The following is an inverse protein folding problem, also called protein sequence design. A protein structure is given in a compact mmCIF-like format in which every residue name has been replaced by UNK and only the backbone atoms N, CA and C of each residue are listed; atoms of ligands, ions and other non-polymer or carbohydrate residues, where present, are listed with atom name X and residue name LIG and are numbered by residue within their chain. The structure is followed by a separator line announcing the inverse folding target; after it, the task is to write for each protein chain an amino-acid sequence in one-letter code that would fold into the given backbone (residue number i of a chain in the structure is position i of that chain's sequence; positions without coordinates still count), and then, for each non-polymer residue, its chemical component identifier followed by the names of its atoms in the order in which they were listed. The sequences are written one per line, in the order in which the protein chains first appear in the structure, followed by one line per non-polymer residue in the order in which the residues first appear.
data_IF_572771208475
#
_entry.id   IF_572771208475
#
_cell.length_a   1.000
_cell.length_b   1.000
_cell.length_c   1.000
_cell.angle_alpha   90.00
_cell.angle_beta   90.00
_cell.angle_gamma   90.00
#
_symmetry.space_group_name_H-M   'P 1'
#
loop_
_entity.id
_entity.type
_entity.pdbx_description
1 polymer ?
#
# COMPACT_ATOMS: atom_id res chain seq x y z
N UNK A 1 -14.27 -46.28 -9.03
CA UNK A 1 -13.17 -45.72 -8.05
C UNK A 1 -12.70 -44.41 -8.56
N UNK A 2 -12.02 -44.71 -9.93
CA UNK A 2 -11.26 -43.65 -11.02
C UNK A 2 -12.40 -42.28 -11.00
N UNK A 3 -13.67 -42.47 -10.81
CA UNK A 3 -14.51 -41.42 -10.95
C UNK A 3 -14.49 -40.51 -9.88
N UNK A 4 -14.33 -41.09 -8.26
CA UNK A 4 -14.64 -40.73 -7.33
C UNK A 4 -13.01 -39.76 -7.17
N UNK A 5 -12.62 -40.60 -7.21
CA UNK A 5 -10.99 -40.06 -6.84
C UNK A 5 -10.71 -38.86 -7.81
N UNK A 6 -10.96 -38.64 -9.26
CA UNK A 6 -10.72 -37.61 -10.10
C UNK A 6 -12.29 -35.98 -10.01
N UNK A 7 -13.29 -36.45 -8.98
CA UNK A 7 -13.98 -35.30 -8.47
C UNK A 7 -13.80 -35.21 -7.26
N UNK A 8 -12.82 -35.67 -6.36
CA UNK A 8 -12.09 -35.53 -4.90
C UNK A 8 -10.73 -34.70 -5.46
N UNK A 9 -10.05 -34.83 -6.38
CA UNK A 9 -8.98 -34.05 -6.94
C UNK A 9 -9.26 -32.31 -7.57
N UNK A 10 -10.20 -32.67 -8.15
CA UNK A 10 -11.08 -31.48 -8.53
C UNK A 10 -11.56 -31.03 -7.83
N UNK A 11 -12.18 -30.75 -7.01
CA UNK A 11 -12.65 -30.33 -5.52
C UNK A 11 -11.56 -29.82 -4.84
N UNK A 12 -10.01 -30.44 -4.78
CA UNK A 12 -8.75 -29.67 -3.96
C UNK A 12 -8.85 -28.08 -4.51
N UNK A 13 -8.42 -28.22 -5.76
CA UNK A 13 -7.69 -27.27 -6.73
C UNK A 13 -8.65 -26.51 -6.40
N UNK A 14 -10.07 -26.32 -6.03
CA UNK A 14 -11.37 -24.83 -5.93
C UNK A 14 -10.79 -24.40 -4.63
N UNK A 15 -9.80 -25.36 -4.02
CA UNK A 15 -9.46 -24.59 -2.58
C UNK A 15 -8.68 -23.20 -3.20
N UNK A 16 -8.85 -21.74 -4.12
CA UNK A 16 -8.42 -21.04 -4.16
C UNK A 16 -7.61 -20.21 -2.89
N UNK A 17 -6.92 -19.19 -3.21
CA UNK A 17 -5.93 -18.81 -2.32
C UNK A 17 -6.91 -17.91 -2.19
N UNK A 18 -7.50 -17.89 -1.16
CA UNK A 18 -8.16 -16.74 0.05
C UNK A 18 -7.82 -15.06 -0.08
N UNK A 19 -7.61 -14.67 -0.84
CA UNK A 19 -6.80 -13.47 -0.61
C UNK A 19 -7.38 -12.62 1.27
N UNK A 20 -6.13 -12.35 1.92
CA UNK A 20 -6.48 -12.01 3.26
C UNK A 20 -7.05 -10.84 3.16
N UNK A 21 -8.10 -10.70 3.77
CA UNK A 21 -9.34 -9.42 4.73
C UNK A 21 -8.79 -9.11 5.80
N UNK A 22 -8.79 -7.74 5.57
CA UNK A 22 -8.20 -6.48 6.46
C UNK A 22 -8.83 -7.13 7.57
N UNK A 23 -10.38 -7.40 7.96
CA UNK A 23 -10.98 -7.71 8.86
C UNK A 23 -10.41 -8.82 9.98
N UNK A 24 -9.31 -9.82 9.30
CA UNK A 24 -8.72 -10.43 10.24
C UNK A 24 -7.79 -9.54 11.27
N UNK A 25 -7.84 -9.19 11.33
CA UNK A 25 -6.87 -7.96 11.90
C UNK A 25 -7.40 -7.17 12.92
N UNK A 26 -9.08 -7.04 12.99
CA UNK A 26 -9.74 -6.52 13.60
C UNK A 26 -9.16 -6.44 15.59
N UNK A 27 -8.66 -7.05 15.68
CA UNK A 27 -8.31 -7.37 17.27
C UNK A 27 -7.26 -7.26 17.64
N UNK A 28 -6.18 -6.82 16.35
CA UNK A 28 -4.43 -6.68 16.41
C UNK A 28 -4.64 -4.85 17.36
N UNK A 29 -3.65 -4.70 18.05
CA UNK A 29 -3.23 -3.37 18.56
C UNK A 29 -1.85 -2.95 18.27
N UNK A 30 -1.35 -1.69 18.21
CA UNK A 30 -2.52 -0.42 18.17
C UNK A 30 -3.27 -0.23 16.84
N UNK A 31 -4.55 0.14 17.69
CA UNK A 31 -5.50 0.16 16.19
C UNK A 31 -5.21 1.59 15.55
N UNK A 32 -4.96 1.26 14.14
CA UNK A 32 -4.71 2.15 13.01
C UNK A 32 -5.71 3.04 12.64
N UNK A 33 -5.80 4.36 12.85
CA UNK A 33 -6.15 5.49 12.32
C UNK A 33 -4.83 6.21 11.24
N UNK A 34 -5.50 6.49 10.23
CA UNK A 34 -4.50 7.21 9.15
C UNK A 34 -4.49 8.61 9.76
N UNK A 35 -5.35 9.24 10.33
CA UNK A 35 -5.62 10.69 10.64
C UNK A 35 -4.62 10.65 11.79
N UNK A 36 -4.40 10.18 12.72
CA UNK A 36 -3.85 9.63 13.62
C UNK A 36 -2.57 9.98 13.52
N UNK A 37 -1.98 8.82 12.85
CA UNK A 37 -0.87 8.40 12.20
C UNK A 37 -0.26 9.45 11.31
N UNK A 38 -0.95 9.72 10.21
CA UNK A 38 -0.32 10.69 9.24
C UNK A 38 -0.66 12.38 9.76
N UNK A 39 -0.53 12.75 11.48
CA UNK A 39 -0.67 14.28 11.81
C UNK A 39 0.56 14.30 11.88
N UNK A 40 1.04 15.63 11.54
CA UNK A 40 2.87 16.19 11.29
C UNK A 40 3.69 15.34 10.31
N UNK A 41 5.28 15.24 10.77
CA UNK A 41 5.91 14.96 9.83
C UNK A 41 6.55 13.44 10.28
N UNK A 42 6.41 12.74 9.12
CA UNK A 42 6.94 11.30 9.09
C UNK A 42 8.16 11.01 8.26
N UNK A 43 8.87 10.11 8.38
CA UNK A 43 10.14 9.73 8.26
C UNK A 43 9.66 8.33 7.24
N UNK A 44 9.98 8.01 5.84
CA UNK A 44 9.83 6.88 5.43
C UNK A 44 10.94 6.13 4.81
N UNK A 45 11.31 5.24 4.75
CA UNK A 45 12.62 4.64 4.63
C UNK A 45 12.28 4.00 2.99
N UNK A 46 12.41 3.12 2.11
CA UNK A 46 11.71 2.40 1.00
C UNK A 46 12.93 1.58 0.39
N UNK A 47 12.49 1.14 -0.37
CA UNK A 47 13.16 -0.14 -1.74
C UNK A 47 12.16 -0.57 -2.33
N UNK A 48 12.44 -0.49 -3.79
CA UNK A 48 11.27 -1.38 -4.66
C UNK A 48 12.41 -2.49 -5.09
N UNK A 49 11.62 -3.89 -5.31
CA UNK A 49 12.40 -5.20 -5.54
C UNK A 49 11.74 -5.40 -6.90
N UNK A 50 12.28 -6.14 -8.22
CA UNK A 50 11.37 -6.49 -9.24
C UNK A 50 10.40 -8.02 -8.40
N UNK A 51 10.30 -8.84 -9.65
CA UNK A 51 9.77 -10.01 -9.34
C UNK A 51 10.90 -11.19 -9.14
N UNK A 52 11.79 -10.84 -9.23
CA UNK A 52 13.24 -11.97 -8.61
C UNK A 52 13.79 -11.47 -7.13
N UNK A 53 13.19 -10.66 -6.63
CA UNK A 53 13.79 -10.36 -5.50
C UNK A 53 14.66 -9.13 -4.96
N UNK A 54 14.99 -8.57 -6.78
CA UNK A 54 16.39 -8.03 -6.49
C UNK A 54 15.77 -6.55 -6.34
N UNK A 55 16.96 -6.01 -5.21
CA UNK A 55 16.96 -4.80 -4.78
C UNK A 55 16.63 -3.77 -5.96
N UNK A 56 16.08 -2.73 -7.10
CA UNK A 56 16.31 -2.09 -8.17
C UNK A 56 16.56 -0.73 -7.33
N UNK A 57 15.95 -0.20 -6.74
CA UNK A 57 15.91 1.16 -6.06
C UNK A 57 15.37 1.06 -4.47
N UNK A 58 16.03 2.37 -3.93
CA UNK A 58 15.70 2.60 -2.67
C UNK A 58 15.64 3.88 -2.59
N UNK A 59 14.81 4.34 -0.90
CA UNK A 59 14.37 5.87 -1.26
C UNK A 59 13.49 5.90 -0.11
N UNK A 60 14.21 7.40 0.65
CA UNK A 60 14.36 7.99 1.75
C UNK A 60 12.91 8.79 1.21
N UNK A 61 11.90 8.84 2.00
CA UNK A 61 10.56 9.88 1.72
C UNK A 61 10.22 10.73 3.25
N UNK A 62 9.80 11.99 3.38
CA UNK A 62 9.98 12.71 3.90
C UNK A 62 8.02 13.01 4.23
N UNK A 63 7.37 13.00 4.44
CA UNK A 63 5.66 13.40 4.34
C UNK A 63 5.34 14.02 5.65
N UNK A 64 5.40 15.73 5.63
CA UNK A 64 4.37 16.68 5.85
C UNK A 64 2.95 16.44 5.68
N UNK A 65 2.16 16.04 6.89
CA UNK A 65 0.96 15.68 6.85
C UNK A 65 0.01 16.55 8.09
N UNK A 66 -1.64 17.13 7.16
CA UNK A 66 -2.42 17.80 7.71
C UNK A 66 -3.81 16.99 7.65
N UNK A 67 -4.90 17.14 8.61
CA UNK A 67 -5.60 16.98 8.18
C UNK A 67 -6.45 18.32 8.82
N UNK A 68 -7.74 18.31 8.25
CA UNK A 68 -9.03 19.57 8.83
C UNK A 68 -10.19 18.98 8.54
N UNK A 69 -11.11 18.52 9.64
CA UNK A 69 -12.03 17.81 9.60
C UNK A 69 -11.44 16.36 9.45
N UNK A 70 -12.16 15.62 8.14
CA UNK A 70 -11.60 14.31 7.54
C UNK A 70 -10.62 14.10 6.94
N UNK A 71 -10.41 14.78 6.31
CA UNK A 71 -10.00 15.93 5.31
C UNK A 71 -8.33 15.46 5.49
N UNK A 72 -7.32 14.86 4.81
CA UNK A 72 -6.66 14.98 5.05
C UNK A 72 -4.99 15.13 3.55
N UNK A 73 -4.12 15.87 3.88
CA UNK A 73 -3.25 16.63 2.90
C UNK A 73 -2.25 15.56 3.12
N UNK A 74 -1.53 14.63 2.28
CA UNK A 74 0.20 14.42 2.89
C UNK A 74 0.67 14.50 2.02
N UNK A 75 1.92 15.34 2.26
CA UNK A 75 2.97 16.07 1.14
C UNK A 75 4.23 15.25 1.29
N UNK A 76 4.09 13.95 0.43
CA UNK A 76 5.70 13.21 -0.05
C UNK A 76 6.47 13.67 -1.00
N UNK A 77 7.69 14.10 0.33
CA UNK A 77 9.32 14.46 -0.43
C UNK A 77 10.52 13.27 -0.35
N UNK A 78 10.44 12.25 -2.03
CA UNK A 78 11.38 11.52 -2.15
C UNK A 78 12.06 11.80 -2.19
N UNK A 79 13.86 11.38 -2.05
CA UNK A 79 15.06 10.85 -2.68
C UNK A 79 15.33 9.91 -2.41
N UNK A 80 15.87 9.20 -4.02
CA UNK A 80 15.98 7.81 -4.39
C UNK A 80 17.75 8.05 -4.26
N UNK A 81 18.00 7.03 -4.07
CA UNK A 81 19.59 6.69 -4.32
C UNK A 81 20.33 6.94 -5.16
N UNK A 82 20.04 7.44 -6.28
CA UNK A 82 20.68 7.49 -7.56
C UNK A 82 20.42 8.95 -7.89
N UNK A 83 19.64 9.93 -6.35
CA UNK A 83 20.01 11.40 -6.16
C UNK A 83 19.00 11.92 -7.10
N UNK A 84 17.99 11.03 -7.78
CA UNK A 84 16.41 11.87 -8.10
C UNK A 84 15.72 12.16 -7.09
N UNK A 85 14.97 12.90 -7.29
CA UNK A 85 13.65 13.95 -6.37
C UNK A 85 12.76 13.84 -6.77
N UNK A 86 11.66 13.48 -5.96
CA UNK A 86 10.08 13.61 -6.40
C UNK A 86 8.96 14.13 -5.73
N UNK A 87 8.46 14.75 -5.31
CA UNK A 87 7.16 14.85 -4.94
C UNK A 87 5.90 14.39 -4.94
N UNK A 88 5.27 13.75 -4.55
CA UNK A 88 3.80 13.51 -4.51
C UNK A 88 2.51 14.12 -3.33
N UNK A 89 1.84 14.44 -3.45
CA UNK A 89 0.39 14.99 -2.34
C UNK A 89 -0.59 14.41 -2.93
N UNK A 90 -1.05 13.55 -1.56
CA UNK A 90 -2.27 13.42 -1.54
C UNK A 90 -3.71 13.94 -0.91
N UNK A 91 -4.57 13.75 -1.46
CA UNK A 91 -5.32 13.85 -0.52
C UNK A 91 -6.76 12.94 -0.51
N UNK A 92 -6.69 12.76 0.91
CA UNK A 92 -6.90 11.53 1.83
C UNK A 92 -8.84 12.05 2.61
N UNK A 93 -9.83 11.81 2.24
CA UNK A 93 -10.96 11.74 2.97
C UNK A 93 -11.16 10.19 3.67
N UNK A 94 -11.77 10.26 5.71
CA UNK A 94 -12.11 9.53 6.26
C UNK A 94 -13.10 9.26 6.53
N UNK A 95 -13.80 8.03 6.41
CA UNK A 95 -14.82 7.70 6.45
C UNK A 95 -15.24 6.70 7.93
N UNK A 96 -15.37 6.84 8.84
CA UNK A 96 -14.95 5.95 9.57
C UNK A 96 -13.70 4.81 9.42
N UNK A 97 -13.71 3.82 9.01
CA UNK A 97 -12.68 2.93 9.10
C UNK A 97 -12.28 3.04 7.48
N UNK A 98 -12.81 3.66 6.75
CA UNK A 98 -12.75 3.87 4.95
C UNK A 98 -11.90 4.85 4.82
N UNK A 99 -11.11 4.49 4.11
CA UNK A 99 -10.25 5.92 3.36
C UNK A 99 -10.73 5.91 2.04
N UNK A 100 -10.56 6.95 1.31
CA UNK A 100 -10.57 7.02 -0.33
C UNK A 100 -9.59 8.75 0.17
N UNK A 101 -8.73 8.82 -1.13
CA UNK A 101 -8.05 9.55 -1.78
C UNK A 101 -7.77 9.52 -3.25
N UNK A 102 -6.69 10.58 -3.50
CA UNK A 102 -6.62 11.30 -4.68
C UNK A 102 -5.19 11.38 -4.90
N UNK A 103 -4.31 11.35 -5.65
CA UNK A 103 -2.86 12.29 -5.86
C UNK A 103 -2.74 12.46 -7.52
N UNK A 104 -1.75 13.12 -7.91
CA UNK A 104 -1.42 13.69 -9.32
C UNK A 104 -0.86 13.04 -10.39
N UNK A 105 -0.79 11.46 -9.38
CA UNK A 105 0.29 10.37 -10.03
C UNK A 105 -1.12 8.87 -10.63
N UNK A 106 -1.53 9.45 -9.75
CA UNK A 106 -2.88 8.46 -9.37
C UNK A 106 -4.09 8.25 -10.43
N UNK A 107 -4.49 7.29 -10.85
CA UNK A 107 -5.69 6.96 -11.87
C UNK A 107 -7.16 6.98 -10.87
N UNK A 108 -7.90 8.08 -11.23
CA UNK A 108 -9.37 7.79 -10.29
C UNK A 108 -8.96 8.29 -8.72
N UNK A 109 -9.92 7.32 -8.01
CA UNK A 109 -9.79 7.25 -6.82
C UNK A 109 -9.08 6.05 -6.22
N UNK A 110 -8.07 6.36 -5.10
CA UNK A 110 -7.84 5.05 -4.07
C UNK A 110 -9.04 4.93 -3.14
N UNK A 111 -8.88 3.66 -2.72
CA UNK A 111 -9.73 3.63 -1.35
C UNK A 111 -9.05 1.90 -0.61
N UNK A 112 -9.35 2.53 0.50
CA UNK A 112 -9.08 1.53 1.76
C UNK A 112 -9.47 1.34 2.48
N UNK A 113 -9.07 0.15 3.56
CA UNK A 113 -10.57 -0.10 4.99
C UNK A 113 -9.23 -0.11 6.06
N UNK A 114 -9.81 0.24 7.20
CA UNK A 114 -8.27 0.10 8.27
C UNK A 114 -9.50 -1.00 9.10
N UNK A 115 -8.68 -2.35 9.68
CA UNK A 115 -9.09 -2.76 10.86
C UNK A 115 -8.29 -3.24 11.27
N UNK A 116 -8.36 -3.28 12.66
CA UNK A 116 -7.52 -3.04 14.10
C UNK A 116 -5.96 -2.25 14.06
N UNK A 117 -4.89 -2.97 13.93
CA UNK A 117 -3.84 -2.26 13.47
C UNK A 117 -3.13 -2.28 11.92
N UNK A 118 -4.27 -2.67 10.61
CA UNK A 118 -3.70 -3.43 9.98
C UNK A 118 -4.75 -1.90 8.91
N UNK A 119 -3.99 -1.59 7.85
CA UNK A 119 -4.92 -0.88 6.56
C UNK A 119 -4.70 -1.80 5.37
N UNK A 120 -5.57 -1.70 4.40
CA UNK A 120 -5.41 -2.00 3.31
C UNK A 120 -6.07 -1.24 1.93
N UNK A 121 -5.10 -0.87 1.74
CA UNK A 121 -4.82 0.63 0.34
C UNK A 121 -4.92 0.26 -0.87
N UNK A 122 -5.83 0.02 -1.74
CA UNK A 122 -5.41 0.01 -3.53
C UNK A 122 -5.45 1.30 -4.52
N UNK A 123 -4.96 1.40 -5.13
CA UNK A 123 -4.94 2.64 -6.36
C UNK A 123 -4.49 1.85 -7.54
N UNK A 124 -4.64 2.70 -8.52
CA UNK A 124 -3.53 2.01 -9.87
C UNK A 124 -2.68 3.68 -10.02
N UNK A 125 -1.56 3.41 -10.31
CA UNK A 125 -0.50 4.15 -10.14
C UNK A 125 -0.06 4.41 -11.71
N UNK A 126 -0.39 5.83 -12.30
CA UNK A 126 0.44 6.33 -13.75
C UNK A 126 2.04 6.38 -13.36
N UNK A 127 2.82 5.25 -13.77
CA UNK A 127 4.18 5.44 -14.04
C UNK A 127 4.76 5.22 -15.27
N UNK A 128 5.64 6.50 -15.35
CA UNK A 128 6.32 6.93 -16.38
C UNK A 128 7.12 5.81 -16.63
N UNK A 129 7.59 5.36 -17.68
CA UNK A 129 8.49 3.98 -17.94
C UNK A 129 9.18 4.32 -19.11
N UNK A 130 10.46 4.50 -19.58
CA UNK A 130 10.81 4.83 -20.80
C UNK A 130 9.81 5.29 -22.07
N UNK A 131 9.69 6.63 -21.67
CA UNK A 131 8.80 7.65 -22.43
C UNK A 131 7.10 6.98 -22.60
N UNK A 132 6.88 6.13 -21.63
CA UNK A 132 5.91 5.40 -21.63
C UNK A 132 5.17 5.44 -20.39
N UNK A 133 3.21 5.68 -20.27
CA UNK A 133 2.63 5.90 -19.38
C UNK A 133 2.23 4.43 -18.98
N UNK A 134 2.99 3.89 -17.33
CA UNK A 134 2.09 2.48 -17.46
C UNK A 134 1.22 2.79 -16.15
N UNK A 135 -0.37 2.12 -16.28
CA UNK A 135 -1.19 1.92 -15.15
C UNK A 135 -0.57 0.94 -14.31
N UNK A 136 -0.38 0.43 -13.39
CA UNK A 136 0.20 -0.31 -12.51
C UNK A 136 -1.24 -0.36 -11.50
N UNK A 137 -1.25 -1.53 -10.47
CA UNK A 137 -1.99 -2.37 -9.64
C UNK A 137 -1.44 -2.18 -8.74
N UNK A 138 -1.83 -1.23 -7.22
CA UNK A 138 -0.88 -1.35 -6.29
C UNK A 138 -1.83 -2.01 -5.17
N UNK A 139 -1.73 -2.96 -4.41
CA UNK A 139 -2.34 -3.42 -3.53
C UNK A 139 -1.35 -3.54 -2.58
N UNK A 140 -1.68 -2.37 -1.30
CA UNK A 140 -1.27 -1.90 -0.35
C UNK A 140 -1.36 -2.30 1.23
N UNK A 141 -0.67 -2.93 2.13
CA UNK A 141 -0.88 -3.12 3.17
C UNK A 141 0.39 -2.49 4.37
N UNK A 142 -0.43 -1.71 5.04
CA UNK A 142 0.37 -1.28 6.48
C UNK A 142 -0.47 -1.84 7.80
N UNK A 143 1.21 -1.97 8.18
CA UNK A 143 0.41 -2.18 9.83
C UNK A 143 1.51 -1.32 11.09
N UNK A 144 0.63 -1.24 11.73
CA UNK A 144 1.38 0.01 12.95
C UNK A 144 1.69 -1.44 13.47
N UNK A 145 2.93 -1.07 13.94
CA UNK A 145 3.51 -1.65 15.09
C UNK A 145 3.60 -1.20 17.12
N UNK A 146 3.56 -0.22 16.51
CA UNK A 146 3.83 0.77 17.74
C UNK A 146 2.86 2.13 17.32
N UNK A 147 3.34 2.90 18.65
CA UNK A 147 2.55 4.50 18.29
C UNK A 147 3.34 5.53 17.25
N UNK A 148 4.47 4.90 16.79
CA UNK A 148 5.33 5.55 15.61
C UNK A 148 5.90 4.81 14.68
N UNK A 149 6.00 3.91 14.62
CA UNK A 149 6.33 3.10 13.53
C UNK A 149 5.47 1.97 12.77
N UNK A 150 5.12 2.07 11.70
CA UNK A 150 4.33 1.58 10.69
C UNK A 150 5.51 1.12 9.44
N UNK A 151 5.07 -0.40 8.94
CA UNK A 151 5.18 -1.25 7.80
C UNK A 151 4.53 -1.07 7.24
N UNK A 152 5.13 -1.04 5.43
CA UNK A 152 4.44 -1.37 4.76
C UNK A 152 4.97 -2.24 3.97
N UNK A 153 3.74 -2.67 2.74
CA UNK A 153 4.12 -3.78 1.84
C UNK A 153 3.19 -3.50 0.68
N UNK A 154 3.74 -3.06 -0.35
CA UNK A 154 2.63 -2.99 -1.73
C UNK A 154 2.92 -4.10 -2.88
N UNK A 155 2.35 -4.79 -3.00
CA UNK A 155 2.76 -5.41 -4.28
C UNK A 155 2.01 -4.85 -5.81
N UNK A 156 2.97 -4.17 -6.45
CA UNK A 156 2.58 -3.40 -8.06
C UNK A 156 2.47 -4.81 -8.69
N UNK A 157 1.05 -4.78 -9.83
CA UNK A 157 1.22 -5.75 -10.57
C UNK A 157 0.71 -4.60 -11.60
N UNK A 158 0.53 -5.57 -13.28
CA UNK A 158 0.17 -5.23 -14.07
C UNK A 158 -0.60 -6.15 -15.28
N UNK A 159 -1.94 -5.95 -15.27
CA UNK A 159 -2.79 -6.99 -16.21
C UNK A 159 -2.77 -8.24 -15.02
N UNK A 160 -2.70 -8.29 -14.08
CA UNK A 160 -2.91 -9.23 -13.24
C UNK A 160 -1.57 -10.13 -12.77
N UNK A 161 -0.09 -9.71 -13.62
CA UNK A 161 0.85 -10.46 -13.02
C UNK A 161 1.77 -9.12 -12.41
N UNK A 162 2.34 -9.93 -11.33
CA UNK A 162 3.05 -9.21 -10.34
C UNK A 162 4.34 -8.82 -10.94
N UNK A 163 4.51 -7.46 -10.74
CA UNK A 163 5.84 -6.39 -11.17
C UNK A 163 6.87 -7.06 -10.22
N UNK A 164 6.53 -6.55 -9.42
CA UNK A 164 7.56 -6.19 -8.33
C UNK A 164 6.87 -6.02 -6.73
N UNK A 165 7.70 -5.55 -5.90
CA UNK A 165 7.31 -5.09 -4.16
C UNK A 165 7.54 -3.96 -3.91
N UNK A 166 7.33 -2.94 -3.03
CA UNK A 166 7.69 -1.78 -2.32
C UNK A 166 7.74 -2.61 -0.82
N UNK A 167 8.45 -2.12 0.21
CA UNK A 167 8.38 -2.42 1.09
C UNK A 167 9.35 -1.09 1.66
N UNK A 168 8.41 -0.70 2.78
CA UNK A 168 8.30 0.37 3.00
C UNK A 168 7.90 0.92 5.00
N UNK A 169 9.26 1.04 5.18
CA UNK A 169 8.70 1.54 6.95
C UNK A 169 8.61 2.69 7.18
N UNK A 170 7.85 3.39 7.79
CA UNK A 170 7.33 4.20 8.52
C UNK A 170 7.61 4.93 9.87
N UNK A 171 8.39 5.98 10.02
CA UNK A 171 8.40 6.43 11.46
C UNK A 171 7.90 7.98 11.97
N UNK A 172 7.25 7.87 12.19
CA UNK A 172 6.51 9.50 13.22
C UNK A 172 7.59 10.14 13.82
N UNK A 173 7.95 11.16 14.05
CA UNK A 173 8.99 11.83 14.01
C UNK A 173 8.20 12.38 15.98
#
# INVERSE_FOLDING_TARGET
MFRILAALLAAALLAGCASVDVAQYANERPALDLKRYFDGTIDGWGMFQDRSGKVVTRFHVVIDAKWSGDTGTLDEAFEYADGRRERRVWTIVKDGDRYSGTAGDVVGTASGTAAGNALHWRYVLALPVEGTVWNMDMDDWMFLMDERTMLNRTTMSKLGVRVGEVTLAFRKR
#
